data_IF_081203368596
#
_entry.id   IF_081203368596
#
_cell.length_a   1.000
_cell.length_b   1.000
_cell.length_c   1.000
_cell.angle_alpha   90.00
_cell.angle_beta   90.00
_cell.angle_gamma   90.00
#
_symmetry.space_group_name_H-M   'P 1'
#
loop_
_entity.id
_entity.type
_entity.pdbx_description
1 polymer ?
#
# COMPACT_ATOMS: atom_id res chain seq x y z
N UNK A 1 -9.04 5.69 9.89
CA UNK A 1 -7.76 3.79 9.82
C UNK A 1 -8.76 2.62 10.51
N UNK A 2 -9.45 1.95 9.34
CA UNK A 2 -10.03 0.46 9.63
C UNK A 2 -8.81 -0.39 9.50
N UNK A 3 -9.40 -1.03 10.74
CA UNK A 3 -8.37 -2.62 11.07
C UNK A 3 -8.60 -3.39 9.74
N UNK A 4 -7.74 -3.93 9.44
CA UNK A 4 -7.61 -5.13 7.90
C UNK A 4 -7.79 -6.73 8.76
N UNK A 5 -8.51 -7.03 8.46
CA UNK A 5 -8.59 -8.54 8.81
C UNK A 5 -7.55 -9.68 8.03
N UNK A 6 -6.85 -10.45 8.00
CA UNK A 6 -5.76 -10.95 7.50
C UNK A 6 -6.12 -12.34 7.91
N UNK A 7 -6.09 -13.38 7.20
CA UNK A 7 -5.75 -15.04 7.62
C UNK A 7 -4.25 -15.11 8.36
N UNK A 8 -3.85 -15.33 9.08
CA UNK A 8 -2.74 -15.87 10.08
C UNK A 8 -2.83 -17.22 9.91
N UNK A 9 -1.84 -18.12 9.82
CA UNK A 9 -1.83 -19.71 9.69
C UNK A 9 -1.95 -20.15 11.05
N UNK A 10 -0.84 -19.40 12.20
CA UNK A 10 -0.90 -20.29 13.69
C UNK A 10 -2.12 -19.50 14.43
N UNK A 11 -2.78 -17.89 14.01
CA UNK A 11 -3.50 -17.87 14.81
C UNK A 11 -5.00 -17.29 14.34
N UNK A 12 -5.08 -17.52 13.14
CA UNK A 12 -6.58 -17.81 12.36
C UNK A 12 -6.79 -16.26 11.94
N UNK A 13 -8.12 -15.85 12.16
CA UNK A 13 -8.29 -14.30 11.60
C UNK A 13 -7.72 -13.58 12.71
N UNK A 14 -6.89 -12.87 12.19
CA UNK A 14 -6.43 -11.50 13.00
C UNK A 14 -6.80 -9.75 12.52
N UNK A 15 -6.70 -9.21 13.17
CA UNK A 15 -6.89 -8.12 13.13
C UNK A 15 -5.74 -6.84 12.89
N UNK A 16 -5.42 -6.42 12.07
CA UNK A 16 -4.50 -5.94 11.87
C UNK A 16 -4.35 -4.58 11.52
N UNK A 17 -3.44 -3.56 12.46
CA UNK A 17 -3.09 -2.02 12.38
C UNK A 17 -1.94 -1.55 12.20
N UNK A 18 -1.57 -1.56 10.81
CA UNK A 18 -0.24 -1.11 10.79
C UNK A 18 -0.01 0.81 10.83
N UNK A 19 0.81 1.45 11.30
CA UNK A 19 1.18 2.91 11.35
C UNK A 19 2.17 2.59 10.51
N UNK A 20 2.15 3.69 9.56
CA UNK A 20 3.74 3.90 8.42
C UNK A 20 3.51 5.26 7.96
N UNK A 21 4.75 5.87 8.18
CA UNK A 21 5.49 6.92 6.92
C UNK A 21 5.65 6.52 5.64
N UNK A 22 5.19 7.04 4.40
CA UNK A 22 5.30 6.40 2.95
C UNK A 22 6.13 7.78 2.42
N UNK A 23 7.09 7.97 1.68
CA UNK A 23 7.18 9.09 0.97
C UNK A 23 6.81 8.55 -0.29
N UNK A 24 6.77 9.29 -0.69
CA UNK A 24 6.74 8.87 -3.08
C UNK A 24 6.73 9.99 -3.70
N UNK A 25 7.50 9.95 -4.48
CA UNK A 25 7.65 10.97 -5.96
C UNK A 25 7.03 10.67 -7.61
N UNK A 26 6.60 11.43 -7.92
CA UNK A 26 6.39 11.46 -9.42
C UNK A 26 7.11 11.30 -10.46
N UNK A 27 7.35 9.78 -10.88
CA UNK A 27 8.10 9.20 -11.55
C UNK A 27 7.94 9.55 -13.26
N UNK A 28 6.40 9.15 -13.81
CA UNK A 28 5.64 9.53 -14.97
C UNK A 28 4.40 10.74 -14.90
N UNK A 29 4.85 11.84 -15.34
CA UNK A 29 3.59 12.95 -15.13
C UNK A 29 2.52 12.76 -16.42
N UNK A 30 2.96 12.09 -17.58
CA UNK A 30 1.57 11.53 -18.50
C UNK A 30 0.57 10.66 -17.76
N UNK A 31 1.08 9.12 -17.37
CA UNK A 31 0.30 8.52 -16.23
C UNK A 31 -0.11 9.55 -15.31
N UNK A 32 0.42 9.60 -14.54
CA UNK A 32 -0.10 10.57 -13.36
C UNK A 32 -1.17 11.52 -13.58
N UNK A 33 -0.92 12.15 -14.53
CA UNK A 33 -1.78 13.13 -15.10
C UNK A 33 -3.26 12.41 -15.53
N UNK A 34 -3.03 11.44 -16.25
CA UNK A 34 -4.21 10.96 -17.54
C UNK A 34 -5.01 10.09 -16.03
N UNK A 35 -4.39 9.10 -15.20
CA UNK A 35 -5.20 8.68 -14.07
C UNK A 35 -5.74 9.75 -12.57
N UNK A 36 -5.21 10.66 -12.28
CA UNK A 36 -5.07 11.04 -10.88
C UNK A 36 -5.65 12.71 -11.26
N UNK A 37 -5.43 13.14 -12.13
CA UNK A 37 -5.79 15.47 -12.43
C UNK A 37 -6.89 14.98 -13.79
N UNK A 38 -6.64 14.01 -14.45
CA UNK A 38 -7.67 14.14 -15.89
C UNK A 38 -8.96 13.79 -15.42
N UNK A 39 -8.93 13.12 -14.67
CA UNK A 39 -10.28 12.29 -14.29
C UNK A 39 -11.25 13.40 -13.08
N UNK A 40 -10.61 14.40 -12.68
CA UNK A 40 -11.55 15.48 -11.76
C UNK A 40 -11.00 16.96 -12.41
N UNK A 41 -12.09 17.76 -12.54
CA UNK A 41 -11.89 19.21 -12.56
C UNK A 41 -11.27 19.99 -11.85
N UNK A 42 -10.86 19.15 -10.59
CA UNK A 42 -10.06 19.66 -9.50
C UNK A 42 -9.49 18.45 -8.49
N UNK A 43 -8.34 18.43 -8.89
CA UNK A 43 -7.50 17.69 -8.14
C UNK A 43 -6.70 18.27 -6.58
N UNK A 44 -6.98 17.94 -5.66
CA UNK A 44 -6.30 18.37 -4.36
C UNK A 44 -5.36 17.05 -3.80
N UNK A 45 -4.45 17.50 -3.21
CA UNK A 45 -3.56 16.47 -2.28
C UNK A 45 -4.08 15.56 -1.66
N UNK A 46 -5.54 16.30 -0.80
CA UNK A 46 -6.39 14.85 -0.32
C UNK A 46 -6.80 13.76 -0.67
N UNK A 47 -7.29 13.91 -1.90
CA UNK A 47 -7.96 13.37 -2.58
C UNK A 47 -6.85 12.58 -3.49
N UNK A 48 -6.20 12.51 -3.43
CA UNK A 48 -4.77 11.71 -4.43
C UNK A 48 -4.58 11.04 -3.45
N UNK A 49 -4.33 11.24 -1.95
CA UNK A 49 -3.39 10.87 -0.84
C UNK A 49 -4.64 9.71 -0.55
N UNK A 50 -6.28 10.05 -0.47
CA UNK A 50 -7.12 8.84 -0.21
C UNK A 50 -7.13 8.01 -0.88
N UNK A 51 -7.36 8.20 -2.51
CA UNK A 51 -6.98 7.05 -2.92
C UNK A 51 -5.50 5.73 -3.15
N UNK A 52 -4.38 6.75 -2.92
CA UNK A 52 -2.89 6.80 -2.76
C UNK A 52 -3.41 5.51 -1.84
N UNK A 53 -4.27 6.03 -0.54
CA UNK A 53 -3.91 5.09 1.03
C UNK A 53 -5.13 4.16 0.25
N UNK A 54 -5.59 4.10 -0.26
CA UNK A 54 -6.86 2.91 -0.80
C UNK A 54 -6.27 1.78 -1.63
N UNK A 55 -5.57 2.50 -2.19
CA UNK A 55 -4.75 1.29 -3.08
C UNK A 55 -3.54 0.59 -2.48
N UNK A 56 -2.91 1.04 -1.68
CA UNK A 56 -1.69 0.69 -0.89
C UNK A 56 -2.16 -0.15 0.38
N UNK A 57 -3.54 -0.10 0.83
CA UNK A 57 -4.46 -0.57 1.55
C UNK A 57 -4.62 -2.24 1.10
N UNK A 58 -5.07 -2.14 -0.31
CA UNK A 58 -5.47 -3.07 -0.54
C UNK A 58 -4.13 -3.95 -1.29
N UNK A 59 -3.26 -3.44 -1.72
CA UNK A 59 -2.14 -4.05 -2.11
C UNK A 59 -1.29 -4.92 -1.16
N UNK A 60 -1.72 -4.32 0.16
CA UNK A 60 -0.83 -4.89 1.38
C UNK A 60 -1.49 -6.14 1.83
N UNK A 61 -3.15 -5.85 1.52
CA UNK A 61 -3.93 -7.02 1.96
C UNK A 61 -4.07 -7.88 1.08
N UNK A 62 -3.73 -7.57 -0.15
CA UNK A 62 -3.93 -8.95 -1.07
C UNK A 62 -2.77 -9.28 -1.29
N UNK A 63 -1.35 -8.83 -0.34
CA UNK A 63 0.08 -9.99 -0.57
C UNK A 63 0.19 -10.21 0.91
N UNK A 64 -0.87 -9.13 1.91
CA UNK A 64 -0.52 -10.41 3.28
C UNK A 64 -1.44 -11.64 3.25
N UNK A 65 -2.44 -11.35 3.13
CA UNK A 65 -3.66 -12.67 2.40
C UNK A 65 -2.85 -14.00 1.27
N UNK A 66 -1.94 -13.65 0.80
CA UNK A 66 -1.19 -14.37 -0.04
C UNK A 66 0.00 -15.03 1.33
N UNK A 67 0.53 -14.42 1.15
CA UNK A 67 1.59 -14.27 2.20
C UNK A 67 1.33 -15.99 3.35
N UNK A 68 1.87 -16.51 3.35
CA UNK A 68 1.92 -18.30 4.25
C UNK A 68 2.71 -17.95 5.33
N UNK A 69 3.24 -16.69 5.39
CA UNK A 69 4.07 -16.19 6.64
C UNK A 69 3.26 -15.98 7.99
N UNK A 70 3.91 -16.47 8.54
CA UNK A 70 3.44 -16.32 10.14
C UNK A 70 3.51 -14.78 10.52
N UNK A 71 2.56 -13.98 11.10
CA UNK A 71 3.04 -12.28 11.54
C UNK A 71 3.81 -12.23 12.55
N UNK A 72 3.84 -13.18 13.81
CA UNK A 72 5.07 -13.28 14.13
C UNK A 72 6.33 -13.15 14.02
N UNK A 73 6.48 -13.77 12.54
CA UNK A 73 7.85 -13.78 12.24
C UNK A 73 8.01 -12.67 11.20
N UNK A 74 7.25 -12.24 10.89
CA UNK A 74 7.17 -10.78 10.07
C UNK A 74 7.33 -9.42 11.55
N UNK A 75 6.48 -9.94 12.18
CA UNK A 75 7.09 -8.49 13.74
C UNK A 75 8.28 -8.56 13.90
N UNK A 76 8.99 -9.75 14.54
CA UNK A 76 10.19 -10.24 14.21
C UNK A 76 11.02 -8.86 13.71
N UNK A 77 11.21 -9.06 12.24
CA UNK A 77 11.97 -8.57 11.03
C UNK A 77 11.28 -7.37 10.56
N UNK A 78 11.23 -6.61 11.43
CA UNK A 78 10.33 -5.19 10.40
C UNK A 78 10.66 -4.36 9.56
N UNK A 79 12.36 -4.39 9.53
CA UNK A 79 12.98 -4.25 8.07
C UNK A 79 12.67 -4.86 7.01
N UNK A 80 12.85 -5.99 7.01
CA UNK A 80 12.35 -7.09 5.88
C UNK A 80 10.81 -6.74 5.54
N UNK A 81 10.10 -6.98 6.43
CA UNK A 81 8.37 -6.42 6.72
C UNK A 81 8.12 -5.57 5.46
N UNK A 82 9.20 -4.21 6.36
CA UNK A 82 8.80 -2.92 5.58
C UNK A 82 9.59 -3.09 3.49
N UNK A 83 10.68 -3.89 3.84
CA UNK A 83 10.93 -3.37 2.21
C UNK A 83 10.36 -4.37 1.12
N UNK A 84 9.49 -5.82 1.98
CA UNK A 84 8.47 -6.71 1.46
C UNK A 84 7.05 -5.99 0.72
N UNK A 85 7.02 -5.16 1.81
CA UNK A 85 5.50 -4.23 1.61
C UNK A 85 5.95 -2.92 1.04
N UNK A 86 6.98 -2.25 0.20
CA UNK A 86 7.68 -1.46 -0.54
C UNK A 86 7.71 -2.06 -1.89
N UNK A 87 7.85 -3.21 -2.13
CA UNK A 87 7.98 -3.99 -3.21
C UNK A 87 6.58 -4.35 -3.52
N UNK A 88 6.11 -4.77 -2.55
CA UNK A 88 4.33 -5.16 -2.80
C UNK A 88 3.35 -3.94 -3.50
N UNK A 89 3.75 -2.76 -2.87
CA UNK A 89 2.65 -1.55 -3.26
C UNK A 89 4.22 -0.68 -4.31
N UNK A 90 5.09 -1.01 -4.40
CA UNK A 90 5.42 -0.20 -6.11
C UNK A 90 5.16 -0.38 -7.49
N UNK A 91 4.38 -1.81 -8.18
CA UNK A 91 3.78 -2.22 -9.05
C UNK A 91 2.49 -1.20 -8.98
N UNK A 92 1.57 -1.04 -7.67
CA UNK A 92 0.51 -0.63 -7.51
C UNK A 92 0.72 0.82 -7.64
N UNK A 93 1.76 1.57 -7.41
CA UNK A 93 1.53 3.01 -7.36
C UNK A 93 2.20 3.14 -8.84
N UNK A 94 3.21 2.46 -9.66
CA UNK A 94 3.44 2.94 -10.63
C UNK A 94 2.24 2.80 -11.57
N UNK A 95 1.65 1.99 -11.67
CA UNK A 95 0.45 1.87 -12.21
C UNK A 95 -0.60 3.46 -12.05
N UNK A 96 -0.12 4.30 -11.18
CA UNK A 96 -0.40 5.68 -11.23
C UNK A 96 0.23 6.38 -11.45
N UNK A 97 1.43 5.98 -12.14
CA UNK A 97 2.75 6.98 -12.68
C UNK A 97 3.38 7.87 -11.41
N UNK A 98 3.38 6.85 -9.82
CA UNK A 98 4.43 7.90 -8.66
C UNK A 98 5.30 6.31 -8.23
N UNK A 99 6.18 6.46 -8.13
CA UNK A 99 7.74 5.62 -7.98
C UNK A 99 7.00 5.96 -5.73
N UNK A 100 7.55 4.94 -5.29
CA UNK A 100 7.65 4.60 -3.77
C UNK A 100 8.94 5.24 -3.68
N UNK A 101 10.05 5.97 -2.76
CA UNK A 101 10.92 6.47 -1.96
C UNK A 101 11.27 5.29 -0.76
#
# INVERSE_FOLDING_TARGET
TQPLTVRDKEYGPIRLRAFGNYAYAIGDVGVFWSRLVGTAERSTSEMIEGQLRGAILTAIASKLGQSNIAFIDMAANQETFSQQLAEAIGPALQAYGIDVK
#
